data_IF_809319951882
#
_entry.id   IF_809319951882
#
_cell.length_a   1.000
_cell.length_b   1.000
_cell.length_c   1.000
_cell.angle_alpha   90.00
_cell.angle_beta   90.00
_cell.angle_gamma   90.00
#
_symmetry.space_group_name_H-M   'P 1'
#
loop_
_entity.id
_entity.type
_entity.pdbx_description
1 polymer ?
#
# COMPACT_ATOMS: atom_id res chain seq x y z
N UNK A 1 -3.02 -52.30 -1.41
CA UNK A 1 -2.77 -51.50 -2.09
C UNK A 1 -1.27 -51.49 -2.84
N UNK A 2 -0.86 -51.05 -3.63
CA UNK A 2 0.89 -51.78 -4.42
C UNK A 2 0.92 -50.28 -4.40
N UNK A 3 2.03 -50.14 -4.18
CA UNK A 3 2.71 -48.71 -4.67
C UNK A 3 3.50 -49.06 -5.45
N UNK A 4 3.69 -48.46 -6.74
CA UNK A 4 4.94 -48.57 -7.81
C UNK A 4 6.26 -47.74 -7.70
N UNK A 5 6.73 -48.95 -8.01
CA UNK A 5 8.33 -48.59 -6.98
C UNK A 5 8.66 -47.13 -7.91
N UNK A 6 8.26 -47.41 -9.49
CA UNK A 6 8.81 -46.08 -10.22
C UNK A 6 8.05 -44.70 -9.87
N UNK A 7 7.07 -44.18 -9.32
CA UNK A 7 6.51 -43.28 -9.67
C UNK A 7 6.18 -43.16 -8.48
N UNK A 8 5.73 -43.92 -7.40
CA UNK A 8 5.15 -44.06 -5.78
C UNK A 8 3.66 -43.90 -5.96
N UNK A 9 2.62 -43.96 -7.03
CA UNK A 9 1.53 -44.05 -6.94
C UNK A 9 1.08 -45.22 -6.42
N UNK A 10 -0.06 -45.41 -5.35
CA UNK A 10 -0.66 -46.05 -5.25
C UNK A 10 -1.71 -46.85 -5.60
N UNK A 11 -1.72 -47.95 -6.18
CA UNK A 11 -2.49 -48.74 -6.75
C UNK A 11 -3.47 -49.68 -6.39
N UNK A 12 -4.49 -49.96 -6.57
CA UNK A 12 -5.39 -50.92 -6.22
C UNK A 12 -4.85 -52.37 -6.34
N UNK A 13 -5.14 -53.14 -5.54
CA UNK A 13 -4.85 -54.64 -5.46
C UNK A 13 -5.28 -55.63 -7.03
N UNK A 14 -4.13 -56.30 -8.03
CA UNK A 14 -5.18 -56.69 -8.99
C UNK A 14 -4.52 -56.29 -9.92
N UNK A 15 -4.47 -54.79 -10.29
CA UNK A 15 -3.73 -54.18 -11.47
C UNK A 15 -2.16 -54.98 -11.81
N UNK A 16 -1.79 -55.07 -12.70
CA UNK A 16 -0.62 -55.47 -13.47
C UNK A 16 -0.16 -54.12 -13.98
N UNK A 17 -0.98 -52.95 -14.28
CA UNK A 17 0.11 -51.78 -15.06
C UNK A 17 -0.16 -50.86 -13.68
N UNK A 18 0.74 -49.27 -13.19
CA UNK A 18 0.47 -48.53 -12.80
C UNK A 18 -0.51 -47.54 -13.44
N UNK A 19 -1.49 -47.36 -12.73
CA UNK A 19 -2.91 -46.07 -13.04
C UNK A 19 -1.72 -44.49 -13.85
N UNK A 20 -0.61 -44.51 -13.07
CA UNK A 20 -0.02 -42.90 -13.10
C UNK A 20 1.25 -43.01 -14.40
N UNK A 21 1.55 -44.07 -14.22
CA UNK A 21 2.97 -44.38 -15.07
C UNK A 21 2.87 -45.21 -16.41
N UNK A 22 1.98 -46.42 -16.24
CA UNK A 22 1.69 -47.22 -16.87
C UNK A 22 2.94 -48.06 -16.95
N UNK A 23 3.55 -48.08 -16.02
CA UNK A 23 4.81 -49.00 -15.57
C UNK A 23 4.36 -50.43 -14.76
N UNK A 24 4.54 -51.60 -15.51
CA UNK A 24 4.54 -53.12 -15.01
C UNK A 24 4.48 -53.30 -13.66
N UNK A 25 3.65 -53.66 -12.75
CA UNK A 25 3.92 -53.81 -11.50
C UNK A 25 4.22 -55.35 -11.00
N UNK A 26 5.18 -55.68 -10.23
CA UNK A 26 5.68 -57.01 -9.79
C UNK A 26 4.26 -57.31 -8.79
N UNK A 27 3.73 -58.24 -9.21
CA UNK A 27 2.65 -58.89 -8.09
C UNK A 27 3.65 -59.52 -7.04
N UNK A 28 4.74 -60.50 -7.87
CA UNK A 28 5.39 -61.17 -6.72
C UNK A 28 5.66 -61.38 -5.46
N UNK A 29 6.06 -59.87 -4.91
CA UNK A 29 6.51 -59.58 -3.94
C UNK A 29 5.28 -58.79 -2.90
N UNK A 30 4.05 -59.36 -3.07
CA UNK A 30 3.03 -58.47 -2.35
C UNK A 30 3.10 -58.98 -0.98
N UNK A 31 3.59 -58.44 -0.25
CA UNK A 31 2.96 -58.60 1.28
C UNK A 31 1.74 -58.09 1.72
N UNK A 32 0.58 -58.87 2.07
CA UNK A 32 -0.54 -58.38 2.76
C UNK A 32 -0.54 -57.40 3.57
N UNK A 33 -0.52 -55.91 3.48
CA UNK A 33 -0.19 -54.84 4.38
C UNK A 33 -0.92 -55.38 6.10
N UNK A 34 -0.33 -55.14 7.00
CA UNK A 34 -0.84 -55.97 8.39
C UNK A 34 -1.78 -55.01 8.78
N UNK A 35 -2.89 -55.39 9.55
CA UNK A 35 -4.07 -54.58 9.99
C UNK A 35 -3.72 -53.40 10.98
N UNK A 36 -2.02 -53.78 11.38
CA UNK A 36 -1.50 -52.46 12.36
C UNK A 36 -1.17 -51.80 10.74
N UNK A 37 -0.79 -51.51 10.03
CA UNK A 37 -0.25 -50.84 8.64
C UNK A 37 -0.94 -50.32 8.21
N UNK A 38 -2.17 -50.59 7.94
CA UNK A 38 -3.68 -50.35 7.63
C UNK A 38 -4.35 -49.26 8.66
N UNK A 39 -4.42 -49.33 9.43
CA UNK A 39 -5.01 -48.37 10.83
C UNK A 39 -4.03 -47.10 11.07
N UNK A 40 -2.41 -47.74 10.72
CA UNK A 40 -1.44 -46.83 10.95
C UNK A 40 -1.81 -45.86 9.63
N UNK A 41 -1.90 -46.20 8.69
CA UNK A 41 -2.23 -45.48 7.15
C UNK A 41 -3.58 -44.86 7.22
N UNK A 42 -4.26 -45.32 7.83
CA UNK A 42 -5.77 -44.54 7.99
C UNK A 42 -5.60 -43.72 8.81
N UNK A 43 -4.90 -43.44 10.01
CA UNK A 43 -5.24 -42.46 11.14
C UNK A 43 -4.08 -41.54 10.85
N UNK A 44 -3.06 -41.37 9.91
CA UNK A 44 -1.92 -40.47 9.23
C UNK A 44 -2.82 -39.35 8.02
N UNK A 45 -3.82 -40.42 7.25
CA UNK A 45 -4.81 -39.47 6.10
C UNK A 45 -5.94 -39.06 7.02
N UNK A 46 -6.53 -38.90 8.07
CA UNK A 46 -7.50 -38.25 8.79
C UNK A 46 -6.50 -37.32 9.65
N UNK A 47 -5.67 -37.50 9.83
CA UNK A 47 -4.89 -36.45 10.59
C UNK A 47 -4.44 -35.41 9.49
N UNK A 48 -3.96 -35.94 8.40
CA UNK A 48 -3.71 -34.97 7.07
C UNK A 48 -4.69 -34.19 6.63
N UNK A 49 -5.86 -34.58 6.72
CA UNK A 49 -7.07 -33.93 6.29
C UNK A 49 -7.60 -32.88 6.95
N UNK A 50 -7.71 -33.62 8.68
CA UNK A 50 -7.89 -32.45 9.37
C UNK A 50 -6.87 -31.37 9.41
N UNK A 51 -5.64 -31.36 9.44
CA UNK A 51 -4.93 -30.62 9.13
C UNK A 51 -5.18 -29.43 7.96
N UNK A 52 -5.30 -30.41 6.74
CA UNK A 52 -5.38 -29.50 5.37
C UNK A 52 -6.82 -28.47 5.32
N UNK A 53 -7.71 -29.28 6.47
CA UNK A 53 -9.46 -28.53 7.02
C UNK A 53 -9.19 -26.83 7.54
N UNK A 54 -7.89 -27.04 8.77
CA UNK A 54 -7.75 -26.16 9.65
C UNK A 54 -7.16 -24.98 8.86
N UNK A 55 -5.84 -25.81 8.02
CA UNK A 55 -4.82 -24.81 7.33
C UNK A 55 -6.12 -23.95 6.26
N UNK A 56 -6.96 -24.14 5.55
CA UNK A 56 -8.23 -23.50 4.88
C UNK A 56 -8.92 -22.82 5.93
N UNK A 57 -9.11 -23.07 6.76
CA UNK A 57 -10.29 -22.80 7.96
C UNK A 57 -9.47 -20.90 8.41
N UNK A 58 -8.30 -21.12 8.62
CA UNK A 58 -7.19 -20.17 9.16
C UNK A 58 -6.75 -18.87 7.73
N UNK A 59 -6.77 -20.05 6.50
CA UNK A 59 -6.71 -19.27 5.34
C UNK A 59 -8.18 -18.47 5.09
N UNK A 60 -9.15 -18.94 5.17
CA UNK A 60 -10.75 -18.61 4.79
C UNK A 60 -10.38 -17.19 5.60
N UNK A 61 -10.47 -17.02 7.43
CA UNK A 61 -10.28 -16.05 8.82
C UNK A 61 -9.41 -15.14 8.02
N UNK A 62 -8.73 -15.31 7.69
CA UNK A 62 -6.92 -14.42 7.37
C UNK A 62 -7.91 -13.61 6.09
N UNK A 63 -8.55 -13.99 5.18
CA UNK A 63 -9.35 -13.05 3.76
C UNK A 63 -10.72 -12.57 4.32
N UNK A 64 -11.22 -13.07 5.04
CA UNK A 64 -12.35 -12.49 5.51
C UNK A 64 -11.88 -10.89 6.27
N UNK A 65 -10.93 -11.26 7.07
CA UNK A 65 -10.19 -10.46 7.69
C UNK A 65 -10.20 -9.23 7.09
N UNK A 66 -8.81 -9.62 6.20
CA UNK A 66 -8.65 -8.41 5.47
C UNK A 66 -9.74 -8.20 4.43
N UNK A 67 -10.99 -8.44 4.40
CA UNK A 67 -11.97 -7.93 3.49
C UNK A 67 -12.64 -7.12 4.53
N UNK A 68 -13.18 -7.62 5.74
CA UNK A 68 -13.66 -6.21 6.73
C UNK A 68 -12.42 -5.14 7.08
N UNK A 69 -11.39 -4.93 7.37
CA UNK A 69 -10.55 -4.40 7.07
C UNK A 69 -10.60 -3.03 6.20
N UNK A 70 -10.88 -3.94 4.79
CA UNK A 70 -11.05 -2.89 3.63
C UNK A 70 -12.77 -2.52 3.58
N UNK A 71 -13.29 -3.06 4.12
CA UNK A 71 -15.04 -2.44 4.63
C UNK A 71 -15.25 -1.44 5.12
N UNK A 72 -14.50 -1.44 6.33
CA UNK A 72 -14.58 -0.10 6.89
C UNK A 72 -13.83 0.97 6.80
N UNK A 73 -13.97 1.64 5.61
CA UNK A 73 -13.42 3.05 5.50
C UNK A 73 -13.56 4.17 6.71
N UNK A 74 -12.01 4.67 6.78
CA UNK A 74 -12.21 5.56 7.96
C UNK A 74 -13.19 6.85 7.28
N UNK A 75 -14.41 7.58 7.91
CA UNK A 75 -14.54 8.71 7.32
C UNK A 75 -13.58 10.15 7.20
N UNK A 76 -13.38 10.37 6.03
CA UNK A 76 -12.36 11.77 6.30
C UNK A 76 -13.80 12.94 5.63
N UNK A 77 -13.41 13.92 6.92
CA UNK A 77 -14.11 15.12 5.50
C UNK A 77 -13.84 16.15 5.24
N UNK A 78 -14.21 16.19 3.98
CA UNK A 78 -13.55 17.22 2.76
C UNK A 78 -12.90 18.40 3.62
N UNK A 79 -11.96 18.91 3.29
CA UNK A 79 -11.62 20.11 3.99
C UNK A 79 -12.19 21.61 2.80
N UNK A 80 -13.06 22.27 2.89
CA UNK A 80 -13.30 23.02 2.21
C UNK A 80 -12.52 24.20 2.98
N UNK A 81 -11.82 24.55 1.74
CA UNK A 81 -10.74 25.92 2.33
C UNK A 81 -11.34 27.44 2.27
N UNK A 82 -11.18 28.19 3.38
CA UNK A 82 -11.84 29.68 3.41
C UNK A 82 -11.28 30.36 2.38
N UNK A 83 -11.73 31.55 1.96
CA UNK A 83 -10.68 32.49 0.73
C UNK A 83 -9.67 33.19 1.46
N UNK A 84 -9.63 33.08 2.52
CA UNK A 84 -8.33 33.50 3.03
C UNK A 84 -7.51 33.15 3.08
N UNK A 85 -7.78 31.60 3.53
CA UNK A 85 -6.77 29.93 3.74
C UNK A 85 -5.83 30.15 2.04
N UNK A 86 -7.14 30.28 1.02
CA UNK A 86 -6.87 30.28 -0.48
C UNK A 86 -5.64 31.47 -0.88
N UNK A 87 -6.12 32.33 -0.40
CA UNK A 87 -4.73 33.59 -0.76
C UNK A 87 -3.75 33.57 -0.14
N UNK A 88 -4.07 33.32 0.72
CA UNK A 88 -2.61 32.31 1.87
C UNK A 88 -2.16 31.64 1.04
N UNK A 89 -2.52 30.81 1.20
CA UNK A 89 -1.81 29.66 0.10
C UNK A 89 -0.78 30.20 -1.28
N UNK A 90 -1.47 31.04 -1.67
CA UNK A 90 -1.04 31.51 -2.89
C UNK A 90 -0.03 32.18 -2.95
N UNK A 91 0.12 33.37 -2.18
CA UNK A 91 0.99 34.00 -1.36
C UNK A 91 2.43 33.49 -1.21
N UNK A 92 1.72 32.45 -0.16
CA UNK A 92 2.94 31.31 0.82
C UNK A 92 3.88 30.95 -1.02
N UNK A 93 3.39 30.28 -1.96
CA UNK A 93 3.76 29.69 -3.19
C UNK A 93 4.81 30.63 -3.84
N UNK A 94 4.23 31.92 -4.24
CA UNK A 94 4.69 32.80 -5.02
C UNK A 94 6.09 33.38 -3.76
N UNK A 95 6.05 33.44 -2.92
CA UNK A 95 7.21 33.67 -1.68
C UNK A 95 7.84 32.33 -1.47
N UNK A 96 8.11 31.62 -1.72
CA UNK A 96 8.24 29.81 -2.12
C UNK A 96 9.41 30.23 -3.32
N UNK A 97 8.53 30.45 -4.02
CA UNK A 97 8.94 30.46 -5.76
C UNK A 97 9.90 31.60 -6.02
N UNK A 98 9.30 32.73 -5.50
CA UNK A 98 10.80 33.82 -4.85
C UNK A 98 12.06 33.74 -4.89
N UNK A 99 12.06 32.72 -3.47
CA UNK A 99 12.91 32.32 -2.51
C UNK A 99 14.11 31.60 -3.24
N UNK A 100 13.25 30.61 -3.88
CA UNK A 100 14.14 29.45 -4.62
C UNK A 100 14.70 30.13 -5.63
N UNK A 101 13.99 31.10 -6.88
CA UNK A 101 14.31 31.55 -8.14
C UNK A 101 15.08 32.79 -7.88
N UNK A 102 15.07 33.56 -6.90
CA UNK A 102 16.35 34.48 -6.79
C UNK A 102 17.07 34.38 -5.81
N UNK A 103 17.40 32.74 -5.55
CA UNK A 103 18.21 32.06 -4.72
C UNK A 103 18.63 32.93 -3.42
N UNK A 104 17.50 33.61 -3.04
CA UNK A 104 17.94 34.62 -1.75
C UNK A 104 17.52 33.48 0.04
N UNK A 105 18.59 33.73 0.28
CA UNK A 105 18.39 32.98 2.25
C UNK A 105 16.64 33.37 2.41
N UNK A 106 16.22 32.60 3.35
CA UNK A 106 15.18 33.12 3.77
C UNK A 106 14.41 31.57 4.39
N UNK A 107 13.10 31.76 4.58
CA UNK A 107 12.67 30.81 5.70
C UNK A 107 11.05 31.39 4.92
N UNK A 108 9.85 30.16 4.59
CA UNK A 108 8.58 30.42 4.45
C UNK A 108 7.93 29.16 5.18
N UNK A 109 7.11 29.98 6.01
CA UNK A 109 5.98 29.26 6.69
C UNK A 109 4.46 29.17 6.56
N UNK A 110 4.65 27.59 6.54
CA UNK A 110 3.08 27.40 5.62
C UNK A 110 2.47 26.29 6.48
N UNK A 111 1.00 26.81 7.09
CA UNK A 111 0.49 26.04 8.28
C UNK A 111 -0.35 25.18 7.90
N UNK A 112 -0.62 23.61 8.31
CA UNK A 112 -1.58 22.74 7.96
C UNK A 112 -3.33 23.58 7.05
N UNK A 113 -3.74 24.42 7.48
CA UNK A 113 -4.28 24.99 6.99
C UNK A 113 -4.61 25.52 5.25
N UNK A 114 -3.26 26.34 5.32
CA UNK A 114 -3.05 26.76 3.89
C UNK A 114 -2.43 25.82 2.84
N UNK A 115 -1.72 24.50 3.44
CA UNK A 115 -1.16 23.59 2.92
C UNK A 115 -2.68 22.75 2.17
N UNK A 116 -3.70 22.11 3.28
CA UNK A 116 -5.04 22.00 2.96
C UNK A 116 -5.49 22.85 1.33
N UNK A 117 -5.71 23.96 1.64
CA UNK A 117 -6.20 25.12 0.57
C UNK A 117 -5.46 24.68 -0.19
N UNK A 118 -3.94 24.71 -0.53
CA UNK A 118 -3.21 24.48 -1.92
C UNK A 118 -3.24 22.98 -2.63
N UNK A 119 -3.35 22.13 -1.23
CA UNK A 119 -4.12 20.99 -2.25
C UNK A 119 -5.40 20.26 -2.82
N UNK A 120 -6.37 21.37 -2.26
CA UNK A 120 -7.91 21.16 -2.78
C UNK A 120 -7.99 21.90 -3.82
N UNK A 121 -7.65 23.02 -4.47
CA UNK A 121 -8.10 23.96 -5.16
C UNK A 121 -7.05 23.94 -6.45
N UNK A 122 -6.79 22.48 -6.52
CA UNK A 122 -6.29 21.91 -7.87
C UNK A 122 -7.73 21.09 -7.72
N UNK A 123 -8.25 21.65 -9.73
CA UNK A 123 -8.93 20.27 -9.51
C UNK A 123 -8.37 18.97 -10.23
N UNK A 124 -9.06 18.14 -9.72
CA UNK A 124 -8.90 16.59 -10.42
C UNK A 124 -8.90 16.40 -11.92
N UNK A 125 -8.25 16.70 -12.64
CA UNK A 125 -8.78 16.39 -14.11
C UNK A 125 -9.17 14.42 -14.12
N UNK A 126 -10.25 14.19 -14.73
CA UNK A 126 -11.04 13.33 -14.70
C UNK A 126 -9.64 11.98 -15.24
N UNK A 127 -9.44 10.78 -14.91
CA UNK A 127 -8.14 10.25 -15.61
C UNK A 127 -9.12 9.24 -16.61
N UNK A 128 -7.98 9.55 -17.28
CA UNK A 128 -8.25 9.80 -19.15
C UNK A 128 -7.98 8.09 -19.24
N UNK A 129 -8.28 6.95 -18.54
CA UNK A 129 -7.98 5.72 -19.22
C UNK A 129 -9.25 4.65 -18.23
N UNK A 130 -9.06 3.46 -18.92
CA UNK A 130 -9.68 2.16 -18.11
C UNK A 130 -9.49 2.06 -17.05
N UNK A 131 -8.69 2.98 -16.05
CA UNK A 131 -7.91 2.54 -14.81
C UNK A 131 -9.38 2.31 -13.77
N UNK A 132 -9.28 1.37 -13.05
CA UNK A 132 -10.29 0.52 -11.63
C UNK A 132 -9.90 2.21 -10.74
N UNK A 133 -9.47 3.02 -10.73
CA UNK A 133 -9.18 3.82 -9.19
C UNK A 133 -9.61 5.27 -10.43
N UNK A 134 -10.90 5.72 -9.85
CA UNK A 134 -11.19 7.07 -10.42
C UNK A 134 -10.98 8.25 -9.02
N UNK A 135 -11.47 9.31 -9.80
CA UNK A 135 -10.91 10.59 -8.95
C UNK A 135 -11.26 10.20 -7.38
N UNK A 136 -9.94 11.34 -7.01
CA UNK A 136 -10.32 11.18 -5.29
C UNK A 136 -11.33 12.40 -4.75
N UNK A 137 -11.86 11.78 -3.95
CA UNK A 137 -13.28 12.75 -3.55
C UNK A 137 -12.55 13.84 -2.66
N UNK A 138 -11.83 13.05 -1.56
CA UNK A 138 -11.12 14.10 -0.46
C UNK A 138 -9.47 14.18 -0.54
N UNK A 139 -9.21 15.72 -0.06
CA UNK A 139 -7.82 15.10 0.37
C UNK A 139 -7.78 16.36 1.74
N UNK A 140 -6.38 15.72 2.43
CA UNK A 140 -6.36 16.37 3.93
C UNK A 140 -5.27 15.74 4.17
N UNK A 141 -4.25 17.48 5.05
CA UNK A 141 -2.91 17.31 5.51
C UNK A 141 -2.71 17.38 6.57
N UNK A 142 -2.66 16.60 7.66
CA UNK A 142 -2.23 16.82 9.30
C UNK A 142 -0.85 16.72 9.16
N UNK A 143 -0.21 17.62 9.98
CA UNK A 143 0.75 17.70 10.62
C UNK A 143 1.10 17.51 11.77
N UNK A 144 1.93 16.69 12.11
CA UNK A 144 2.77 16.37 13.80
C UNK A 144 4.10 16.46 13.52
N UNK A 145 4.30 16.58 15.01
CA UNK A 145 5.97 17.06 14.95
C UNK A 145 6.90 16.33 14.04
N UNK A 146 7.98 16.75 13.22
CA UNK A 146 8.54 16.00 12.27
C UNK A 146 8.23 15.27 11.18
N UNK A 147 6.49 15.36 11.15
CA UNK A 147 5.51 14.19 9.93
C UNK A 147 4.61 14.62 9.45
N UNK A 148 4.58 14.71 8.60
CA UNK A 148 3.58 14.88 7.39
C UNK A 148 2.44 13.56 7.39
N UNK A 149 1.23 13.98 7.29
CA UNK A 149 0.23 12.77 7.23
C UNK A 149 -0.27 13.19 6.07
N UNK A 150 -0.83 12.63 5.20
CA UNK A 150 -1.51 12.92 4.03
C UNK A 150 -2.89 11.69 3.69
N UNK A 151 -4.00 11.96 3.62
CA UNK A 151 -4.97 11.33 3.68
C UNK A 151 -5.74 11.54 3.01
N UNK A 152 -5.76 10.39 1.88
CA UNK A 152 -7.28 10.83 0.23
C UNK A 152 -7.78 9.31 0.38
N UNK A 153 -9.37 10.32 0.06
CA UNK A 153 -10.33 9.01 -0.08
C UNK A 153 -10.72 9.77 -1.65
N UNK A 154 -10.58 8.12 -1.90
CA UNK A 154 -10.97 7.60 -3.62
C UNK A 154 -12.27 6.80 -3.99
N UNK A 155 -12.66 7.50 -5.00
CA UNK A 155 -13.99 6.15 -5.08
C UNK A 155 -13.37 5.02 -5.98
N UNK A 156 -13.22 3.71 -5.68
CA UNK A 156 -12.71 2.85 -6.67
C UNK A 156 -14.07 2.29 -7.66
N UNK A 157 -14.77 2.24 -8.64
CA UNK A 157 -15.56 1.75 -9.43
C UNK A 157 -14.65 -0.16 -9.80
N UNK A 158 -15.72 -0.61 -9.55
CA UNK A 158 -15.77 -1.81 -9.72
C UNK A 158 -16.62 -2.14 -10.74
N UNK A 159 -16.58 -2.31 -12.02
CA UNK A 159 -17.50 -2.21 -13.19
C UNK A 159 -18.62 -0.89 -13.04
N UNK A 160 -19.71 -1.73 -13.34
CA UNK A 160 -20.92 -0.52 -13.54
C UNK A 160 -21.84 -0.67 -12.20
N UNK A 161 -21.35 -1.44 -11.57
CA UNK A 161 -22.75 -2.16 -10.21
C UNK A 161 -22.41 -1.46 -8.85
N UNK A 162 -20.90 -1.37 -8.57
CA UNK A 162 -20.44 -1.03 -7.47
C UNK A 162 -19.14 0.06 -6.82
N UNK A 163 -19.77 1.19 -6.65
CA UNK A 163 -18.45 2.03 -6.08
C UNK A 163 -18.34 1.91 -5.10
N UNK A 164 -17.10 2.07 -4.26
CA UNK A 164 -16.60 2.03 -3.42
C UNK A 164 -15.44 3.22 -2.76
N UNK A 165 -15.76 3.98 -1.90
CA UNK A 165 -14.96 4.47 -1.12
C UNK A 165 -13.38 4.08 -0.67
N UNK A 166 -12.56 4.45 -0.96
CA UNK A 166 -11.16 3.63 -0.10
C UNK A 166 -10.05 5.13 0.38
N UNK A 167 -10.17 4.10 1.30
CA UNK A 167 -9.17 5.62 2.48
C UNK A 167 -7.73 4.96 1.96
N UNK A 168 -6.70 6.25 1.73
CA UNK A 168 -5.15 5.88 1.62
C UNK A 168 -4.66 6.90 2.85
N UNK A 169 -3.99 6.45 3.48
CA UNK A 169 -3.06 7.64 4.08
C UNK A 169 -2.04 7.53 4.28
N UNK A 170 -0.94 8.33 3.84
CA UNK A 170 0.78 8.23 4.17
C UNK A 170 1.32 8.93 4.88
N UNK A 171 2.07 8.69 5.70
CA UNK A 171 2.68 9.30 6.58
C UNK A 171 4.35 9.15 7.09
N UNK A 172 5.42 10.19 6.78
CA UNK A 172 6.43 9.93 6.68
C UNK A 172 6.96 11.68 7.13
N UNK A 173 8.35 11.65 7.18
CA UNK A 173 9.28 12.61 7.24
C UNK A 173 9.56 13.23 5.76
N UNK A 174 9.20 14.27 5.75
CA UNK A 174 9.83 15.35 4.61
C UNK A 174 11.21 15.73 4.75
N UNK A 175 12.18 15.72 3.96
CA UNK A 175 13.77 16.00 4.41
C UNK A 175 14.27 16.11 2.85
N UNK A 176 15.03 17.15 3.15
CA UNK A 176 16.50 17.09 2.07
C UNK A 176 17.83 16.40 2.28
N UNK A 177 17.72 15.12 1.33
CA UNK A 177 19.21 14.66 1.43
C UNK A 177 19.81 14.49 -0.19
N UNK A 178 21.41 15.15 0.18
CA UNK A 178 22.11 14.79 -1.19
C UNK A 178 21.18 15.75 -2.63
N UNK A 179 20.71 17.14 -2.05
CA UNK A 179 20.18 18.02 -2.57
C UNK A 179 18.22 17.58 -3.21
N UNK A 180 18.15 16.65 -3.19
CA UNK A 180 17.04 15.84 -2.94
C UNK A 180 15.77 15.86 -2.55
N UNK A 181 14.63 16.14 -2.41
CA UNK A 181 13.14 16.33 -1.85
C UNK A 181 12.68 14.70 -1.35
N UNK A 182 13.20 14.04 -0.24
CA UNK A 182 12.92 12.49 0.11
C UNK A 182 12.01 12.64 1.04
N UNK A 183 11.25 11.89 0.69
CA UNK A 183 9.89 11.23 1.86
C UNK A 183 10.13 10.35 2.50
N UNK A 184 10.60 10.29 3.82
CA UNK A 184 10.72 9.09 4.60
C UNK A 184 9.50 8.34 4.96
N UNK A 185 8.99 6.73 4.74
CA UNK A 185 7.54 6.91 5.35
C UNK A 185 7.79 6.15 6.64
N UNK A 186 6.74 6.72 7.61
CA UNK A 186 7.04 6.10 8.98
C UNK A 186 5.62 5.37 8.81
N UNK A 187 4.75 5.66 8.50
CA UNK A 187 2.99 4.69 7.85
C UNK A 187 2.51 4.45 6.85
N UNK A 188 1.92 4.08 6.54
CA UNK A 188 0.71 3.92 5.25
C UNK A 188 -0.50 2.84 5.50
N UNK A 189 -1.62 3.20 5.24
CA UNK A 189 -2.34 2.81 5.21
C UNK A 189 -3.36 2.35 4.30
N UNK A 190 -3.72 1.41 3.84
CA UNK A 190 -5.15 1.38 3.12
C UNK A 190 -6.66 1.09 4.12
N UNK A 191 -7.52 1.67 3.74
CA UNK A 191 -8.67 1.50 5.23
C UNK A 191 -8.02 1.58 6.11
N UNK A 192 -8.17 0.40 6.95
CA UNK A 192 -7.55 0.15 8.13
C UNK A 192 -6.59 -0.68 8.09
N UNK A 193 -6.17 -1.44 7.10
CA UNK A 193 -5.24 -2.16 7.09
C UNK A 193 -3.48 -1.40 6.66
N UNK A 194 -2.86 -1.78 8.23
CA UNK A 194 -1.77 -1.08 8.10
C UNK A 194 -0.26 -1.45 7.34
N UNK A 195 -0.44 -0.78 5.92
CA UNK A 195 0.82 -1.38 4.74
C UNK A 195 1.93 -1.29 5.31
N UNK A 196 2.13 -0.19 5.79
CA UNK A 196 4.02 -0.28 6.25
C UNK A 196 3.74 0.26 8.10
N UNK A 197 4.52 -0.70 8.88
CA UNK A 197 5.79 -0.97 8.35
C UNK A 197 5.98 -2.56 7.92
N UNK A 198 4.41 -3.40 8.45
CA UNK A 198 3.91 -4.41 8.39
C UNK A 198 4.25 -5.21 6.75
N UNK A 199 3.58 -4.75 6.09
CA UNK A 199 3.96 -5.15 4.42
C UNK A 199 4.87 -4.48 3.26
N UNK A 200 5.99 -4.31 4.15
CA UNK A 200 6.58 -3.58 2.78
C UNK A 200 6.92 -3.38 1.57
N UNK A 201 6.91 -4.93 1.36
CA UNK A 201 6.80 -5.49 -0.08
C UNK A 201 5.34 -4.63 -1.46
N UNK A 202 4.66 -4.35 -0.28
CA UNK A 202 3.37 -3.28 -1.04
C UNK A 202 3.41 -2.16 -1.14
N UNK A 203 4.58 -1.88 -0.35
CA UNK A 203 5.44 -0.35 -0.52
C UNK A 203 5.34 0.62 -1.60
N UNK A 204 6.35 -0.23 -2.74
CA UNK A 204 6.20 0.39 -4.28
C UNK A 204 5.26 0.57 -4.88
N UNK A 205 4.50 -0.97 -4.75
CA UNK A 205 2.99 0.20 -4.93
C UNK A 205 1.89 0.33 -4.99
N UNK A 206 2.03 0.57 -3.45
CA UNK A 206 1.33 2.02 -2.86
C UNK A 206 1.98 3.24 -3.54
N UNK A 207 3.17 3.57 -3.48
CA UNK A 207 3.61 4.67 -3.41
C UNK A 207 3.64 4.97 -4.81
N UNK A 208 3.85 4.31 -6.02
CA UNK A 208 3.79 4.64 -7.12
C UNK A 208 2.18 5.00 -7.48
N UNK A 209 0.93 4.34 -6.82
CA UNK A 209 -0.42 5.11 -7.08
C UNK A 209 -0.86 6.45 -6.09
N UNK A 210 -0.08 6.06 -4.77
CA UNK A 210 -0.05 7.66 -3.95
C UNK A 210 0.57 8.97 -4.49
N UNK A 211 1.96 8.93 -5.15
CA UNK A 211 2.28 9.63 -5.54
C UNK A 211 2.34 9.93 -7.10
N UNK A 212 1.31 8.69 -7.78
CA UNK A 212 0.85 9.45 -9.08
C UNK A 212 -0.63 10.40 -8.81
N UNK A 213 -1.14 9.85 -7.75
CA UNK A 213 -2.10 11.11 -7.30
C UNK A 213 -1.94 12.27 -7.07
N UNK A 214 -0.62 12.65 -6.08
CA UNK A 214 0.04 13.76 -5.98
C UNK A 214 1.26 14.45 -7.38
N UNK A 215 1.08 13.47 -7.86
CA UNK A 215 2.33 14.18 -9.22
C UNK A 215 1.54 15.31 -10.07
N UNK A 216 0.21 16.25 -9.72
CA UNK A 216 -0.04 17.02 -10.14
C UNK A 216 0.39 18.17 -9.71
N UNK A 217 1.49 17.43 -8.10
CA UNK A 217 2.42 19.00 -7.69
C UNK A 217 3.86 18.57 -8.15
N UNK A 218 4.05 17.71 -8.90
CA UNK A 218 5.27 17.40 -9.86
C UNK A 218 5.87 19.18 -10.08
N UNK A 219 5.27 20.10 -10.90
CA UNK A 219 5.74 21.54 -10.60
C UNK A 219 6.47 21.74 -9.43
N UNK A 220 6.43 21.35 -8.62
CA UNK A 220 6.68 21.89 -7.26
C UNK A 220 7.68 20.87 -6.68
N UNK A 221 8.03 19.50 -7.26
CA UNK A 221 9.24 18.92 -6.56
C UNK A 221 10.55 19.46 -7.03
N UNK A 222 10.79 20.37 -8.46
CA UNK A 222 11.45 20.52 -8.73
C UNK A 222 12.23 21.89 -7.83
N UNK A 223 10.77 22.65 -7.58
CA UNK A 223 11.04 23.46 -6.46
C UNK A 223 11.59 23.56 -5.28
N UNK A 224 11.28 22.07 -4.78
CA UNK A 224 11.24 21.48 -3.16
C UNK A 224 13.09 20.76 -3.07
N UNK A 225 13.37 20.36 -3.96
CA UNK A 225 14.66 20.31 -4.65
C UNK A 225 15.86 21.09 -4.51
N UNK A 226 15.43 22.53 -4.50
CA UNK A 226 16.10 23.51 -4.19
C UNK A 226 16.22 24.08 -3.18
N UNK A 227 15.56 23.51 -2.22
CA UNK A 227 15.63 23.85 -0.96
C UNK A 227 16.86 23.55 -0.15
N UNK A 228 17.29 24.16 1.02
CA UNK A 228 18.25 22.82 1.92
C UNK A 228 17.71 22.50 2.88
N UNK A 229 16.96 23.04 3.79
CA UNK A 229 15.92 21.88 4.68
C UNK A 229 14.18 22.32 5.01
N UNK A 230 13.32 21.47 5.63
CA UNK A 230 12.42 20.94 5.65
C UNK A 230 12.09 20.68 6.88
N UNK A 231 11.54 21.76 8.09
CA UNK A 231 11.35 21.43 9.52
C UNK A 231 9.84 21.39 9.47
N UNK A 232 9.15 20.23 10.09
CA UNK A 232 7.60 19.81 10.34
C UNK A 232 7.82 20.12 11.98
N UNK A 233 6.45 20.93 11.90
CA UNK A 233 6.21 21.06 13.26
C UNK A 233 4.25 20.49 13.74
N UNK A 234 4.11 20.44 14.82
CA UNK A 234 2.70 19.93 14.76
C UNK A 234 1.50 21.07 13.93
N UNK A 235 1.80 22.39 13.91
CA UNK A 235 1.14 23.23 13.27
C UNK A 235 1.49 23.76 11.98
N UNK A 236 3.02 23.74 11.41
CA UNK A 236 3.15 24.18 10.47
C UNK A 236 4.45 23.58 9.44
N UNK A 237 4.81 23.51 8.26
CA UNK A 237 5.96 23.36 7.82
C UNK A 237 6.60 24.63 7.40
N UNK A 238 7.69 24.54 7.73
CA UNK A 238 8.79 25.86 7.23
C UNK A 238 10.13 25.13 6.47
N UNK A 239 9.80 25.91 5.07
CA UNK A 239 10.68 25.82 4.24
C UNK A 239 12.23 26.37 3.82
N UNK A 240 12.99 26.01 4.29
CA UNK A 240 14.25 26.90 4.57
C UNK A 240 15.11 26.45 3.15
N UNK A 241 15.70 27.86 3.07
CA UNK A 241 16.96 28.03 1.72
C UNK A 241 18.14 29.04 2.61
N UNK A 242 18.92 28.19 2.88
CA UNK A 242 20.19 29.27 2.92
C UNK A 242 21.20 29.19 2.28
N UNK A 243 21.94 30.85 2.47
CA UNK A 243 22.78 30.87 2.08
C UNK A 243 23.73 30.24 1.11
N UNK A 244 24.25 30.86 -0.22
CA UNK A 244 25.20 29.76 -0.59
C UNK A 244 26.54 30.01 -0.49
N UNK A 245 26.84 28.46 0.48
CA UNK A 245 28.33 28.77 1.14
C UNK A 245 29.56 29.82 0.70
N UNK A 246 29.82 30.30 0.98
CA UNK A 246 31.13 31.36 -0.10
C UNK A 246 32.09 30.74 -0.14
N UNK A 247 32.57 31.00 -1.20
CA UNK A 247 33.91 29.75 -1.74
C UNK A 247 34.67 30.03 -1.26
#
# INVERSE_FOLDING_TARGET
>A
MLICPKCGYDNELGRIFCHSCGDKLDLSNIKPATAAEKKLRKAKRETANVTRWIVRLCIAGVVLLIVALLWFTPAVAPVTPSNEELVGADSKRMALDKLVTLQKPGTVTVTAAELNAFVNQKSFDKPTGSDLLVAPVARRISLRDGCVKVELLVTAHLGTIYDKALYFAYEGQPTIADGHFVFNPTGAWLCQLPIYPRLPFLMPLFEKRVVGMLQDLSGDQALLDKLTAINVTGESVEFVKAAPAKP
#
